data_IF_592159785907
#
_entry.id   IF_592159785907
#
_cell.length_a   1.000
_cell.length_b   1.000
_cell.length_c   1.000
_cell.angle_alpha   90.00
_cell.angle_beta   90.00
_cell.angle_gamma   90.00
#
_symmetry.space_group_name_H-M   'P 1'
#
loop_
_entity.id
_entity.type
_entity.pdbx_description
1 polymer ?
#
# COMPACT_ATOMS: atom_id res chain seq x y z
N UNK A 1 -84.49 -3.45 -69.22
CA UNK A 1 -82.92 -4.46 -69.67
C UNK A 1 -81.79 -3.35 -69.73
N UNK A 2 -81.06 -3.94 -68.69
CA UNK A 2 -79.64 -4.75 -68.33
C UNK A 2 -79.32 -4.65 -69.55
N UNK A 3 -77.60 -5.45 -68.89
CA UNK A 3 -76.95 -5.39 -67.99
C UNK A 3 -75.17 -5.80 -68.29
N UNK A 4 -74.27 -5.33 -67.93
CA UNK A 4 -73.18 -5.37 -68.14
C UNK A 4 -72.67 -5.55 -69.20
N UNK A 5 -70.97 -6.16 -69.63
CA UNK A 5 -69.60 -6.20 -69.29
C UNK A 5 -68.77 -5.80 -69.91
N UNK A 6 -67.86 -4.50 -69.33
CA UNK A 6 -66.35 -5.14 -68.93
C UNK A 6 -65.72 -5.73 -69.27
N UNK A 7 -64.13 -5.73 -69.96
CA UNK A 7 -63.72 -5.87 -69.87
C UNK A 7 -62.02 -6.08 -70.89
N UNK A 8 -60.95 -5.51 -70.75
CA UNK A 8 -59.87 -5.13 -69.45
C UNK A 8 -59.01 -4.94 -69.74
N UNK A 9 -58.72 -3.73 -69.77
CA UNK A 9 -57.07 -3.19 -70.42
C UNK A 9 -55.96 -2.32 -69.12
N UNK A 10 -55.11 -3.16 -68.34
CA UNK A 10 -54.84 -2.48 -67.32
C UNK A 10 -53.30 -3.64 -66.77
N UNK A 11 -52.36 -2.70 -66.34
CA UNK A 11 -50.90 -3.08 -66.08
C UNK A 11 -49.86 -3.75 -66.26
N UNK A 12 -49.72 -3.31 -68.15
CA UNK A 12 -48.23 -3.13 -68.15
C UNK A 12 -47.86 -2.31 -68.05
N UNK A 13 -47.06 -2.91 -66.51
CA UNK A 13 -45.99 -2.13 -65.76
C UNK A 13 -44.70 -2.55 -65.73
N UNK A 14 -43.66 -2.29 -66.25
CA UNK A 14 -42.46 -2.93 -66.53
C UNK A 14 -41.57 -3.27 -65.27
N UNK A 15 -41.09 -4.44 -65.53
CA UNK A 15 -40.21 -4.73 -64.36
C UNK A 15 -39.06 -4.07 -64.06
N UNK A 16 -38.52 -3.57 -65.06
CA UNK A 16 -37.62 -2.59 -65.02
C UNK A 16 -37.23 -1.36 -64.25
N UNK A 17 -38.08 -0.90 -63.72
CA UNK A 17 -38.52 0.22 -63.07
C UNK A 17 -37.75 -0.43 -61.32
N UNK A 18 -39.40 -1.46 -61.44
CA UNK A 18 -39.78 -1.93 -59.83
C UNK A 18 -38.03 -2.75 -59.09
N UNK A 19 -37.53 -3.60 -59.90
CA UNK A 19 -35.94 -3.71 -59.87
C UNK A 19 -35.51 -2.36 -59.28
N UNK A 20 -34.95 -0.95 -60.09
CA UNK A 20 -34.36 -0.04 -59.77
C UNK A 20 -34.70 0.25 -58.48
N UNK A 21 -35.81 0.48 -58.09
CA UNK A 21 -36.71 0.40 -56.62
C UNK A 21 -36.10 -0.27 -55.70
N UNK A 22 -36.34 -1.46 -56.18
CA UNK A 22 -35.94 -2.43 -55.09
C UNK A 22 -33.77 -2.23 -55.15
N UNK A 23 -33.28 -2.33 -56.10
CA UNK A 23 -32.05 -1.71 -55.77
C UNK A 23 -31.68 -0.35 -55.24
N UNK A 24 -32.65 0.38 -54.84
CA UNK A 24 -32.09 2.01 -54.17
C UNK A 24 -32.44 1.54 -52.91
N UNK A 25 -33.59 0.74 -52.66
CA UNK A 25 -33.86 0.77 -51.23
C UNK A 25 -32.75 -0.29 -50.48
N UNK A 26 -32.26 -1.55 -51.29
CA UNK A 26 -31.62 -2.02 -50.73
C UNK A 26 -30.19 -1.32 -50.49
N UNK A 27 -29.83 -0.44 -51.30
CA UNK A 27 -28.67 0.25 -50.74
C UNK A 27 -28.68 1.28 -50.19
N UNK A 28 -30.03 1.87 -50.22
CA UNK A 28 -30.20 2.87 -48.32
C UNK A 28 -30.18 2.28 -47.54
N UNK A 29 -30.80 0.95 -47.25
CA UNK A 29 -30.58 0.07 -46.13
C UNK A 29 -28.99 -0.53 -45.83
N UNK A 30 -28.20 -0.85 -46.95
CA UNK A 30 -27.23 -1.21 -46.25
C UNK A 30 -26.41 0.35 -45.79
N UNK A 31 -26.28 1.07 -46.39
CA UNK A 31 -26.12 2.65 -46.05
C UNK A 31 -26.59 2.69 -44.66
N UNK A 32 -27.80 2.89 -44.20
CA UNK A 32 -28.46 3.02 -42.73
C UNK A 32 -28.09 1.70 -41.80
N UNK A 33 -27.87 0.58 -42.24
CA UNK A 33 -27.53 -0.90 -41.49
C UNK A 33 -25.82 -0.74 -41.18
N UNK A 34 -25.05 0.02 -42.17
CA UNK A 34 -23.13 0.40 -42.13
C UNK A 34 -23.16 1.74 -41.09
N UNK A 35 -23.94 2.81 -41.72
CA UNK A 35 -23.48 4.14 -40.70
C UNK A 35 -24.31 3.58 -38.98
N UNK A 36 -25.18 3.16 -39.20
CA UNK A 36 -25.62 2.48 -37.72
C UNK A 36 -24.77 1.33 -36.84
N UNK A 37 -23.78 0.60 -37.83
CA UNK A 37 -22.75 -0.09 -37.23
C UNK A 37 -21.35 0.52 -36.85
N UNK A 38 -21.14 1.07 -37.44
CA UNK A 38 -20.02 1.98 -37.72
C UNK A 38 -20.35 3.11 -36.26
N UNK A 39 -21.52 3.35 -35.87
CA UNK A 39 -21.95 4.18 -34.63
C UNK A 39 -21.45 3.31 -33.54
N UNK A 40 -21.76 1.96 -33.77
CA UNK A 40 -22.28 1.09 -32.89
C UNK A 40 -20.46 0.65 -32.32
N UNK A 41 -19.87 0.59 -33.34
CA UNK A 41 -18.35 0.37 -33.13
C UNK A 41 -17.45 1.23 -32.20
N UNK A 42 -17.95 2.42 -33.04
CA UNK A 42 -17.30 3.99 -32.36
C UNK A 42 -17.43 3.73 -30.49
N UNK A 43 -19.28 3.90 -30.50
CA UNK A 43 -19.68 3.96 -29.04
C UNK A 43 -18.86 2.06 -28.03
N UNK A 44 -18.87 1.10 -28.42
CA UNK A 44 -18.06 -0.15 -28.12
C UNK A 44 -16.81 0.74 -28.02
N UNK A 45 -15.86 1.07 -28.77
CA UNK A 45 -14.07 1.94 -28.80
C UNK A 45 -14.12 2.55 -27.45
N UNK A 46 -15.10 3.87 -27.31
CA UNK A 46 -15.11 4.83 -27.04
C UNK A 46 -15.08 3.99 -25.29
N UNK A 47 -16.09 3.49 -25.10
CA UNK A 47 -16.64 2.53 -23.98
C UNK A 47 -15.59 1.61 -23.48
N UNK A 48 -14.82 0.55 -24.42
CA UNK A 48 -14.16 -0.48 -24.03
C UNK A 48 -12.31 0.58 -23.57
N UNK A 49 -12.55 2.02 -24.36
CA UNK A 49 -10.98 2.44 -24.15
C UNK A 49 -11.49 3.21 -22.48
N UNK A 50 -12.48 4.15 -22.51
CA UNK A 50 -12.46 4.62 -20.90
C UNK A 50 -12.18 3.03 -19.98
N UNK A 51 -12.81 2.29 -20.17
CA UNK A 51 -12.68 0.95 -19.38
C UNK A 51 -11.31 0.26 -19.29
N UNK A 52 -11.05 0.40 -20.24
CA UNK A 52 -9.00 -0.06 -19.92
C UNK A 52 -8.71 1.01 -19.38
N UNK A 53 -8.76 2.43 -20.03
CA UNK A 53 -7.94 3.57 -18.79
C UNK A 53 -8.85 3.51 -17.20
N UNK A 54 -9.57 3.39 -16.93
CA UNK A 54 -9.63 3.20 -15.70
C UNK A 54 -9.14 1.81 -14.87
N UNK A 55 -9.23 0.63 -15.68
CA UNK A 55 -8.27 -0.44 -15.32
C UNK A 55 -6.83 0.06 -15.17
N UNK A 56 -6.37 0.77 -16.21
CA UNK A 56 -5.03 0.97 -15.86
C UNK A 56 -4.42 1.34 -14.68
N UNK A 57 -5.17 2.50 -14.40
CA UNK A 57 -5.25 3.98 -13.19
C UNK A 57 -5.14 2.91 -11.93
N UNK A 58 -6.35 2.04 -12.26
CA UNK A 58 -6.35 0.66 -11.09
C UNK A 58 -5.57 -0.01 -10.31
N UNK A 59 -4.88 -0.66 -11.58
CA UNK A 59 -3.25 -1.36 -11.86
C UNK A 59 -2.44 -0.50 -10.87
N UNK A 60 -2.65 0.89 -11.91
CA UNK A 60 -0.73 1.97 -11.31
C UNK A 60 -1.22 2.05 -9.97
N UNK A 61 -2.21 2.22 -9.48
CA UNK A 61 -2.32 2.91 -8.04
C UNK A 61 -2.55 1.60 -6.98
N UNK A 62 -2.46 0.24 -7.29
CA UNK A 62 -2.30 -0.70 -6.80
C UNK A 62 -0.46 -1.08 -6.70
N UNK A 63 -0.08 -1.12 -7.93
CA UNK A 63 1.57 -0.71 -7.74
C UNK A 63 2.26 -0.19 -7.06
N UNK A 64 1.80 1.05 -6.98
CA UNK A 64 2.50 2.23 -6.46
C UNK A 64 2.19 1.94 -4.51
N UNK A 65 0.73 1.31 -4.46
CA UNK A 65 0.93 0.79 -3.14
C UNK A 65 1.39 0.21 -2.95
N UNK A 66 1.55 -1.05 -3.42
CA UNK A 66 2.36 -2.15 -3.27
C UNK A 66 3.92 -1.52 -2.95
N UNK A 67 4.60 -1.08 -3.95
CA UNK A 67 5.99 -0.67 -4.03
C UNK A 67 6.46 0.58 -2.78
N UNK A 68 4.93 1.61 -2.45
CA UNK A 68 5.34 1.99 -1.33
C UNK A 68 5.50 1.11 0.21
N UNK A 69 4.60 0.50 0.12
CA UNK A 69 4.14 0.01 1.91
C UNK A 69 4.67 -1.29 2.03
N UNK A 70 5.13 -2.11 1.19
CA UNK A 70 6.34 -3.19 1.34
C UNK A 70 7.71 -2.91 1.21
N UNK A 71 8.62 -3.39 1.74
CA UNK A 71 9.72 -3.18 2.33
C UNK A 71 10.71 -4.47 1.67
N UNK A 72 11.81 -4.36 1.53
CA UNK A 72 12.73 -5.44 1.44
C UNK A 72 12.66 -6.71 2.40
N UNK A 73 11.94 -7.92 1.78
CA UNK A 73 11.61 -8.94 2.59
C UNK A 73 12.79 -9.99 3.27
N UNK A 74 14.33 -9.68 2.96
CA UNK A 74 15.11 -10.11 3.01
C UNK A 74 16.60 -10.14 2.54
N UNK A 75 17.52 -9.58 3.21
CA UNK A 75 18.59 -9.34 2.77
C UNK A 75 19.97 -10.03 3.41
N UNK A 76 21.12 -10.65 2.75
CA UNK A 76 22.07 -11.12 2.85
C UNK A 76 23.60 -10.25 2.52
N UNK A 77 24.31 -10.37 3.55
CA UNK A 77 25.74 -9.75 3.63
C UNK A 77 26.79 -10.95 4.32
N UNK A 78 27.78 -11.01 3.25
CA UNK A 78 29.04 -12.08 3.77
C UNK A 78 29.64 -11.26 4.59
N UNK A 79 30.26 -12.06 5.74
CA UNK A 79 30.09 -11.72 7.08
C UNK A 79 32.18 -12.69 6.88
N UNK A 80 32.92 -11.19 6.14
CA UNK A 80 34.43 -11.47 6.86
C UNK A 80 35.06 -11.54 8.08
N UNK A 81 35.33 -12.50 8.55
CA UNK A 81 36.26 -12.46 9.80
C UNK A 81 37.52 -11.96 9.72
N UNK A 82 37.51 -11.15 10.85
CA UNK A 82 39.47 -10.46 10.94
C UNK A 82 39.56 -11.31 12.57
N UNK A 83 41.10 -10.72 12.82
CA UNK A 83 41.42 -11.18 14.16
C UNK A 83 42.31 -9.78 14.14
N UNK A 84 42.19 -9.16 15.80
CA UNK A 84 43.26 -8.19 16.26
C UNK A 84 44.40 -8.71 16.80
N UNK A 85 45.09 -8.23 16.21
CA UNK A 85 46.86 -8.71 15.99
C UNK A 85 47.50 -7.52 16.67
N UNK A 86 46.83 -6.76 17.73
CA UNK A 86 47.88 -5.87 18.28
C UNK A 86 47.72 -6.46 19.73
N UNK A 87 48.58 -7.18 20.38
CA UNK A 87 48.07 -7.82 21.69
C UNK A 87 49.35 -8.54 21.93
N UNK A 88 49.65 -7.66 23.45
CA UNK A 88 51.45 -7.72 23.88
C UNK A 88 52.03 -9.07 23.77
N UNK A 89 51.21 -10.05 24.42
CA UNK A 89 51.64 -11.28 24.11
C UNK A 89 52.21 -12.57 23.15
N UNK A 90 53.44 -12.48 22.87
CA UNK A 90 53.97 -12.88 21.68
C UNK A 90 53.39 -14.59 21.84
N UNK A 91 53.15 -15.09 22.59
CA UNK A 91 52.61 -16.66 22.71
C UNK A 91 51.75 -17.15 21.70
N UNK A 92 50.71 -16.49 20.99
CA UNK A 92 49.77 -17.42 20.17
C UNK A 92 49.60 -16.22 18.81
N UNK A 93 49.22 -16.83 18.11
CA UNK A 93 49.30 -15.89 16.46
C UNK A 93 47.63 -15.56 16.48
N UNK A 94 46.83 -15.75 17.47
CA UNK A 94 45.27 -15.56 17.37
C UNK A 94 45.37 -14.99 19.30
N UNK A 95 45.40 -13.44 19.05
CA UNK A 95 45.34 -13.17 20.43
C UNK A 95 44.04 -12.72 21.08
N UNK A 96 43.07 -12.66 20.14
CA UNK A 96 41.73 -12.34 19.59
C UNK A 96 40.59 -13.16 19.59
N UNK A 97 39.25 -13.10 19.53
CA UNK A 97 37.83 -13.43 19.18
C UNK A 97 38.30 -13.37 17.60
N UNK A 98 37.32 -13.89 16.74
CA UNK A 98 37.17 -13.52 15.77
C UNK A 98 36.02 -12.64 15.33
N UNK A 99 36.38 -11.42 15.05
CA UNK A 99 35.36 -10.27 14.83
C UNK A 99 35.15 -9.85 13.62
N UNK A 100 33.65 -9.71 12.91
CA UNK A 100 32.96 -9.23 11.29
C UNK A 100 32.22 -8.05 11.40
N UNK A 101 32.33 -6.69 11.09
CA UNK A 101 31.84 -5.46 10.62
C UNK A 101 30.91 -5.97 9.57
N UNK A 102 29.63 -5.62 9.22
CA UNK A 102 28.67 -5.85 8.35
C UNK A 102 28.14 -4.40 8.24
N UNK A 103 28.34 -3.73 7.04
CA UNK A 103 27.42 -2.37 6.88
C UNK A 103 25.60 -2.96 6.53
N UNK A 104 24.82 -2.41 7.51
CA UNK A 104 23.58 -2.60 7.36
C UNK A 104 23.14 -1.58 6.14
N UNK A 105 23.92 -0.75 5.41
CA UNK A 105 23.41 0.09 4.34
C UNK A 105 24.15 -0.85 3.12
N UNK A 106 23.59 -0.66 2.50
CA UNK A 106 23.98 -1.22 0.84
C UNK A 106 23.40 -0.27 -0.31
N UNK A 107 23.75 0.47 -1.07
CA UNK A 107 23.94 1.56 -2.45
C UNK A 107 22.82 2.37 -1.70
N UNK A 108 23.21 3.57 -0.78
CA UNK A 108 23.29 4.28 0.00
C UNK A 108 21.19 4.03 0.51
N UNK A 109 21.07 2.65 0.88
CA UNK A 109 19.64 2.45 1.29
C UNK A 109 19.82 1.47 2.48
N UNK A 110 18.90 1.81 3.57
CA UNK A 110 18.99 1.34 4.78
C UNK A 110 18.63 -0.43 4.49
N UNK A 111 18.88 -1.31 4.75
CA UNK A 111 18.76 -3.07 4.39
C UNK A 111 17.37 -3.21 5.50
N UNK A 112 17.69 -2.65 6.75
CA UNK A 112 16.63 -1.96 7.73
C UNK A 112 15.21 -0.95 7.42
N UNK A 113 13.73 -1.53 7.33
CA UNK A 113 12.94 -0.56 7.10
C UNK A 113 12.34 -0.36 8.73
N UNK A 114 12.61 0.85 9.30
CA UNK A 114 11.94 1.14 10.59
C UNK A 114 10.53 0.59 10.89
N UNK A 115 10.33 0.44 12.47
CA UNK A 115 8.98 -0.10 12.76
C UNK A 115 8.55 -1.50 11.90
N UNK A 116 9.33 -2.35 11.10
CA UNK A 116 8.90 -3.23 10.84
C UNK A 116 9.71 -4.34 11.45
N UNK A 117 9.76 -5.25 12.00
CA UNK A 117 10.07 -6.48 12.62
C UNK A 117 11.01 -7.46 11.61
N UNK A 118 12.00 -7.78 11.82
CA UNK A 118 13.44 -8.65 11.57
C UNK A 118 13.84 -9.89 12.25
N UNK A 119 13.78 -10.95 11.54
CA UNK A 119 14.66 -12.01 12.65
C UNK A 119 15.96 -12.13 11.77
N UNK A 120 17.44 -12.01 12.07
CA UNK A 120 18.47 -11.88 12.02
C UNK A 120 18.90 -13.61 12.86
N UNK A 121 19.12 -14.22 11.65
CA UNK A 121 20.03 -15.76 11.24
C UNK A 121 21.53 -15.62 10.90
N UNK A 122 22.51 -16.31 11.77
CA UNK A 122 23.82 -16.14 11.13
C UNK A 122 24.18 -17.68 10.28
N UNK A 123 24.45 -17.75 9.54
CA UNK A 123 24.44 -19.36 8.42
C UNK A 123 26.37 -19.34 9.00
N UNK A 124 26.82 -20.10 9.20
CA UNK A 124 28.41 -20.23 9.50
C UNK A 124 28.71 -21.68 8.36
N UNK A 125 29.65 -21.94 7.75
CA UNK A 125 29.81 -22.64 7.25
C UNK A 125 31.44 -23.39 8.18
N UNK A 126 31.21 -24.92 8.43
CA UNK A 126 32.83 -24.69 8.77
C UNK A 126 32.99 -26.52 8.81
N UNK A 127 34.26 -26.51 9.29
CA UNK A 127 34.59 -28.39 8.59
C UNK A 127 34.05 -28.95 10.05
N UNK A 128 34.26 -30.30 9.74
CA UNK A 128 33.96 -31.66 10.72
C UNK A 128 35.30 -31.51 11.35
N UNK A 129 35.96 -30.97 12.11
CA UNK A 129 37.81 -30.77 12.47
C UNK A 129 37.96 -31.37 13.91
N UNK A 130 38.91 -31.94 14.38
CA UNK A 130 38.75 -32.71 15.50
C UNK A 130 38.85 -30.76 16.30
N UNK A 131 39.37 -30.06 16.11
CA UNK A 131 39.47 -28.69 16.89
C UNK A 131 37.99 -28.08 16.73
N UNK A 132 36.98 -28.36 15.72
CA UNK A 132 35.65 -28.01 15.78
C UNK A 132 34.85 -29.33 17.02
N UNK A 133 35.01 -29.80 17.11
CA UNK A 133 34.33 -30.79 17.37
C UNK A 133 34.49 -31.20 19.06
N UNK A 134 35.66 -30.61 19.54
CA UNK A 134 36.40 -30.54 20.67
C UNK A 134 36.02 -29.19 21.28
N UNK A 135 35.18 -28.14 20.13
CA UNK A 135 35.50 -26.65 20.87
C UNK A 135 33.85 -26.79 21.79
N UNK A 136 33.14 -27.47 21.72
CA UNK A 136 32.00 -27.32 22.12
C UNK A 136 31.34 -26.44 21.98
N UNK A 137 30.04 -26.66 23.06
CA UNK A 137 29.38 -25.01 23.03
C UNK A 137 30.42 -23.42 22.95
N UNK A 138 30.19 -22.85 22.31
CA UNK A 138 30.81 -21.32 21.46
C UNK A 138 29.59 -20.20 21.70
N UNK A 139 29.83 -19.26 22.22
CA UNK A 139 28.38 -17.74 22.55
C UNK A 139 29.35 -17.03 20.85
N UNK A 140 28.19 -16.98 20.20
CA UNK A 140 28.10 -15.93 19.59
C UNK A 140 27.09 -14.62 19.92
N UNK A 141 28.19 -13.34 19.62
CA UNK A 141 27.74 -12.63 20.14
C UNK A 141 27.46 -11.25 18.59
N UNK A 142 26.29 -10.55 18.94
CA UNK A 142 26.19 -9.62 17.46
C UNK A 142 25.76 -8.23 18.95
N UNK A 143 26.71 -7.40 18.18
CA UNK A 143 26.02 -5.84 18.87
C UNK A 143 25.49 -4.65 17.06
N UNK A 144 24.21 -4.29 17.45
CA UNK A 144 24.12 -3.31 16.73
C UNK A 144 24.13 -2.07 16.52
N UNK A 145 24.81 -1.01 16.01
CA UNK A 145 25.22 0.38 16.23
C UNK A 145 24.66 1.11 15.29
N UNK A 146 24.52 2.47 15.58
CA UNK A 146 23.76 3.44 15.49
C UNK A 146 24.96 4.34 14.40
N UNK A 147 24.96 5.47 13.54
CA UNK A 147 25.52 6.12 12.78
C UNK A 147 26.21 6.69 13.58
N UNK A 148 25.95 7.07 14.94
CA UNK A 148 27.06 7.85 15.85
C UNK A 148 27.62 7.21 16.83
N UNK A 149 27.90 5.42 16.16
CA UNK A 149 28.53 4.26 17.25
C UNK A 149 27.52 4.19 18.52
N UNK A 150 26.94 4.70 19.24
CA UNK A 150 25.87 3.87 20.22
C UNK A 150 25.65 2.59 19.64
N UNK A 151 25.59 1.79 21.23
CA UNK A 151 25.16 0.33 20.88
C UNK A 151 23.56 0.05 20.97
N UNK A 152 22.99 0.28 19.92
CA UNK A 152 21.15 -0.02 19.47
C UNK A 152 20.77 -1.00 20.79
N UNK A 153 21.37 -2.30 19.33
CA UNK A 153 21.10 -3.67 20.39
C UNK A 153 22.06 -4.73 21.00
N UNK A 154 22.04 -5.64 21.75
CA UNK A 154 23.25 -6.49 21.55
C UNK A 154 22.23 -8.00 22.11
N UNK A 155 22.50 -9.16 21.53
CA UNK A 155 22.62 -10.54 21.32
C UNK A 155 23.59 -11.12 21.66
N UNK A 156 23.38 -12.44 22.83
CA UNK A 156 24.92 -13.14 22.95
C UNK A 156 23.52 -15.15 22.82
N UNK A 157 24.26 -15.80 21.73
CA UNK A 157 23.77 -17.51 21.50
C UNK A 157 24.67 -18.57 21.65
N UNK A 158 24.20 -18.86 22.82
CA UNK A 158 24.81 -20.80 22.60
C UNK A 158 24.64 -21.25 20.91
N UNK A 159 25.85 -21.80 20.29
CA UNK A 159 25.91 -22.69 19.39
C UNK A 159 26.71 -24.10 19.60
N UNK A 160 26.41 -25.22 18.69
CA UNK A 160 27.48 -26.08 18.84
C UNK A 160 27.15 -26.74 17.43
N UNK A 161 28.67 -27.52 17.08
CA UNK A 161 28.63 -27.97 16.42
C UNK A 161 27.76 -29.83 16.24
N UNK A 162 27.06 -30.30 15.19
CA UNK A 162 25.94 -31.49 15.43
C UNK A 162 26.57 -32.48 15.65
N UNK A 163 26.97 -32.97 17.08
CA UNK A 163 27.62 -34.10 17.38
C UNK A 163 26.80 -35.44 16.17
N UNK A 164 28.00 -35.74 16.23
CA UNK A 164 28.00 -37.54 15.49
C UNK A 164 28.93 -38.41 15.93
N UNK A 165 28.47 -39.67 16.15
CA UNK A 165 29.57 -40.93 16.70
C UNK A 165 30.51 -41.13 15.57
N UNK A 166 31.68 -41.46 16.01
CA UNK A 166 32.83 -41.74 15.41
C UNK A 166 32.40 -43.14 14.43
N UNK A 167 31.38 -44.01 14.95
CA UNK A 167 31.11 -45.14 14.06
C UNK A 167 30.64 -44.54 12.95
N UNK A 168 29.60 -43.39 13.18
CA UNK A 168 28.66 -42.60 12.31
C UNK A 168 29.08 -42.03 11.24
N UNK A 169 30.91 -41.43 11.57
CA UNK A 169 31.26 -40.53 10.89
C UNK A 169 32.28 -41.63 9.70
N UNK A 170 32.16 -42.72 10.32
CA UNK A 170 33.45 -43.55 9.63
C UNK A 170 32.43 -44.56 8.71
N UNK A 171 31.31 -45.08 8.38
CA UNK A 171 30.27 -45.53 7.64
C UNK A 171 29.69 -44.45 6.90
N UNK A 172 29.55 -43.21 7.02
CA UNK A 172 29.16 -41.98 6.26
C UNK A 172 30.13 -41.86 5.32
N UNK A 173 31.75 -41.60 5.63
CA UNK A 173 33.21 -41.41 4.68
C UNK A 173 32.84 -42.47 4.39
N UNK A 174 32.79 -43.69 4.63
CA UNK A 174 32.93 -44.76 3.47
C UNK A 174 31.58 -45.19 2.25
N UNK A 175 30.27 -44.34 2.77
CA UNK A 175 29.54 -44.99 2.46
C UNK A 175 29.11 -43.44 0.88
N UNK A 176 29.86 -42.35 1.01
CA UNK A 176 29.75 -41.62 0.44
C UNK A 176 31.52 -41.13 -0.53
N UNK A 177 32.06 -41.98 0.32
CA UNK A 177 33.78 -42.37 -0.60
C UNK A 177 33.73 -41.80 -1.72
N UNK A 178 32.90 -42.41 -2.81
CA UNK A 178 33.07 -41.98 -4.15
C UNK A 178 32.98 -40.33 -4.52
N UNK A 179 31.71 -39.81 -3.94
CA UNK A 179 31.81 -38.17 -3.94
C UNK A 179 32.56 -37.23 -3.39
N UNK A 180 33.11 -37.68 -2.44
CA UNK A 180 34.50 -37.12 -1.76
C UNK A 180 35.43 -37.12 -2.49
N UNK A 181 35.99 -38.19 -3.36
CA UNK A 181 37.19 -38.21 -3.75
C UNK A 181 37.00 -37.56 -5.19
N UNK A 182 35.92 -38.01 -5.94
CA UNK A 182 35.69 -36.42 -6.75
C UNK A 182 35.37 -34.75 -6.68
N UNK A 183 34.99 -34.63 -5.46
CA UNK A 183 35.14 -33.12 -5.08
C UNK A 183 33.39 -33.03 -5.47
N UNK A 184 32.47 -33.87 -5.21
CA UNK A 184 31.12 -33.64 -5.35
C UNK A 184 30.73 -33.50 -4.11
N UNK A 185 30.92 -34.03 -3.09
CA UNK A 185 30.62 -33.77 -1.73
C UNK A 185 31.88 -33.24 -1.06
N UNK A 186 31.82 -32.12 0.61
CA UNK A 186 32.82 -31.89 1.18
C UNK A 186 32.17 -32.36 2.44
N UNK A 187 33.11 -32.48 3.66
CA UNK A 187 33.08 -32.76 4.90
C UNK A 187 33.10 -31.56 5.91
N UNK A 188 32.05 -31.09 5.33
CA UNK A 188 31.88 -29.73 5.99
C UNK A 188 30.28 -29.62 7.16
N UNK A 189 29.91 -28.48 7.50
CA UNK A 189 28.76 -28.60 8.07
C UNK A 189 28.11 -27.02 8.07
N UNK A 190 26.85 -26.73 7.87
CA UNK A 190 26.64 -25.40 7.52
C UNK A 190 25.72 -25.26 9.31
N UNK A 191 25.70 -23.88 10.14
CA UNK A 191 25.47 -23.95 11.43
C UNK A 191 24.62 -22.45 11.19
N UNK A 192 22.95 -22.64 11.61
CA UNK A 192 22.32 -21.79 11.65
C UNK A 192 21.57 -21.37 12.84
N UNK A 193 22.30 -19.86 13.17
CA UNK A 193 22.20 -19.45 14.58
C UNK A 193 21.17 -17.90 14.61
N UNK A 194 19.89 -18.03 15.15
CA UNK A 194 18.82 -17.15 15.17
C UNK A 194 19.55 -16.44 16.42
N UNK A 195 19.99 -15.08 16.07
CA UNK A 195 20.65 -13.75 16.77
C UNK A 195 19.42 -13.34 17.44
N UNK A 196 18.62 -12.67 16.35
CA UNK A 196 17.40 -11.67 16.69
C UNK A 196 16.21 -12.73 16.17
N UNK A 197 15.21 -12.75 16.65
CA UNK A 197 13.64 -12.99 16.87
C UNK A 197 12.86 -11.86 15.83
N UNK A 198 12.75 -10.81 16.78
CA UNK A 198 11.73 -9.91 16.11
C UNK A 198 12.60 -8.32 16.63
N UNK A 199 13.89 -8.35 15.67
CA UNK A 199 14.84 -6.98 15.51
C UNK A 199 13.79 -5.92 15.08
N UNK A 200 13.66 -4.63 15.95
CA UNK A 200 13.09 -3.63 15.25
C UNK A 200 14.09 -2.17 14.95
N UNK A 201 14.01 -2.03 14.04
CA UNK A 201 14.97 -0.55 13.70
C UNK A 201 14.06 0.33 14.33
N UNK A 202 15.46 1.84 15.02
CA UNK A 202 14.91 2.64 15.37
C UNK A 202 14.89 3.83 14.64
N UNK A 203 13.89 4.76 14.31
CA UNK A 203 13.72 5.77 13.79
C UNK A 203 14.57 6.82 14.23
N UNK A 204 14.58 7.09 15.49
CA UNK A 204 15.95 8.13 16.00
C UNK A 204 17.38 7.48 16.11
N UNK A 205 17.63 6.30 16.08
CA UNK A 205 19.15 5.32 16.38
C UNK A 205 19.16 4.10 14.96
N UNK A 206 19.07 4.71 13.75
CA UNK A 206 19.04 3.86 13.01
C UNK A 206 20.67 2.82 13.49
N UNK A 207 20.47 1.79 12.83
CA UNK A 207 20.96 0.40 12.93
C UNK A 207 21.89 0.63 11.70
N UNK A 208 23.14 1.50 12.14
CA UNK A 208 24.45 1.37 10.25
C UNK A 208 25.30 -0.20 10.71
N UNK A 209 25.40 -0.26 11.11
CA UNK A 209 26.64 -1.73 11.41
C UNK A 209 26.26 -2.54 12.48
N UNK A 210 26.16 -3.95 11.78
CA UNK A 210 26.27 -5.11 12.66
C UNK A 210 27.31 -5.36 12.80
N UNK A 211 28.55 -5.37 14.31
CA UNK A 211 29.29 -6.17 14.63
C UNK A 211 29.33 -7.96 15.23
N UNK A 212 29.79 -8.69 14.63
CA UNK A 212 29.50 -10.21 14.91
C UNK A 212 30.73 -10.64 15.61
N UNK A 213 30.66 -10.85 16.92
CA UNK A 213 32.00 -11.18 17.55
C UNK A 213 31.66 -13.14 17.89
N UNK A 214 32.98 -13.90 17.67
CA UNK A 214 32.25 -15.59 18.02
C UNK A 214 33.32 -15.87 18.73
N UNK A 215 33.14 -15.90 20.70
CA UNK A 215 33.73 -15.98 21.86
C UNK A 215 34.73 -17.21 21.62
N UNK A 216 35.19 -18.08 20.50
CA UNK A 216 35.94 -19.00 20.79
C UNK A 216 37.45 -18.62 19.80
N UNK A 217 38.97 -18.39 20.48
CA UNK A 217 40.08 -18.14 19.62
C UNK A 217 40.39 -19.67 18.88
N UNK A 218 39.61 -20.83 18.95
CA UNK A 218 40.02 -22.39 18.30
C UNK A 218 39.21 -22.09 17.10
N UNK A 219 38.26 -21.36 16.78
CA UNK A 219 37.11 -21.40 16.11
C UNK A 219 37.35 -21.76 14.59
N UNK A 220 37.36 -22.94 13.77
CA UNK A 220 37.13 -23.38 12.24
C UNK A 220 36.35 -22.80 11.49
N UNK A 221 36.41 -21.68 10.34
CA UNK A 221 35.30 -20.99 9.44
C UNK A 221 35.38 -21.85 8.48
N UNK A 222 34.55 -21.89 7.26
CA UNK A 222 34.80 -21.13 6.07
C UNK A 222 34.34 -20.33 5.13
N UNK A 223 32.99 -19.88 5.57
CA UNK A 223 32.20 -18.78 5.57
C UNK A 223 30.96 -18.54 6.43
N UNK A 224 30.38 -17.57 6.35
CA UNK A 224 29.17 -17.02 6.86
C UNK A 224 28.84 -16.12 6.34
N UNK A 225 27.57 -16.25 6.66
CA UNK A 225 26.22 -15.31 5.86
C UNK A 225 25.13 -14.66 7.06
N UNK A 226 25.37 -13.27 7.11
CA UNK A 226 24.18 -13.29 7.85
C UNK A 226 23.13 -12.48 6.90
N UNK A 227 21.81 -13.42 6.84
CA UNK A 227 20.60 -13.32 6.82
C UNK A 227 19.33 -12.46 7.58
N UNK A 228 18.94 -11.80 7.07
CA UNK A 228 18.17 -10.96 7.65
C UNK A 228 16.75 -10.82 7.14
N UNK A 229 15.61 -11.41 7.52
CA UNK A 229 14.32 -11.59 7.28
C UNK A 229 13.45 -11.02 7.63
N UNK A 230 12.22 -10.15 6.94
CA UNK A 230 11.21 -9.32 7.42
C UNK A 230 10.01 -10.67 8.25
N UNK A 231 9.71 -10.21 9.52
CA UNK A 231 8.24 -11.16 9.67
C UNK A 231 7.32 -10.04 9.44
N UNK A 232 6.68 -10.75 8.22
CA UNK A 232 5.33 -10.03 7.96
C UNK A 232 3.85 -10.40 8.49
N UNK A 233 3.75 -9.17 8.75
CA UNK A 233 2.01 -9.45 9.27
C UNK A 233 0.82 -8.65 8.87
N UNK A 234 -0.25 -9.11 9.28
CA UNK A 234 -1.55 -8.40 8.69
C UNK A 234 -1.42 -8.54 7.32
N UNK A 235 -1.70 -7.11 6.62
CA UNK A 235 -2.08 -6.96 5.35
C UNK A 235 -0.48 -7.24 4.36
N UNK A 236 0.98 -7.17 5.01
CA UNK A 236 2.02 -7.31 4.53
C UNK A 236 2.62 -8.86 4.20
N UNK A 237 1.89 -9.69 5.38
CA UNK A 237 1.73 -10.84 4.84
C UNK A 237 0.92 -11.49 3.80
N UNK A 238 -0.18 -10.89 3.41
CA UNK A 238 -0.71 -11.63 2.83
C UNK A 238 -0.69 -10.63 1.07
N UNK A 239 0.15 -10.00 1.05
CA UNK A 239 0.90 -9.37 -0.41
C UNK A 239 2.28 -10.06 -0.60
N UNK A 240 2.88 -10.80 0.82
CA UNK A 240 4.06 -11.70 0.22
C UNK A 240 3.83 -12.77 0.06
N UNK A 241 2.78 -13.31 0.70
CA UNK A 241 2.18 -15.11 0.43
C UNK A 241 1.58 -15.17 -0.69
N UNK A 242 0.40 -14.27 -1.02
CA UNK A 242 -0.38 -14.40 -2.59
C UNK A 242 -0.68 -13.27 -3.10
N UNK A 243 0.88 -13.08 -4.10
CA UNK A 243 0.58 -11.41 -4.22
C UNK A 243 -0.25 -11.91 -5.87
N UNK A 244 -0.68 -12.92 -6.35
CA UNK A 244 -1.77 -12.86 -7.27
C UNK A 244 -3.01 -12.64 -6.67
N UNK A 245 -3.52 -13.19 -6.19
CA UNK A 245 -4.71 -12.68 -4.40
C UNK A 245 -4.71 -11.83 -4.64
N UNK A 246 -3.64 -11.11 -3.93
CA UNK A 246 -3.96 -9.53 -3.44
C UNK A 246 -3.75 -8.32 -4.71
N UNK A 247 -3.42 -9.04 -5.81
CA UNK A 247 -3.05 -8.45 -6.64
C UNK A 247 -4.73 -7.80 -7.53
N UNK A 248 -5.78 -9.08 -7.87
CA UNK A 248 -6.66 -9.77 -8.11
C UNK A 248 -7.66 -8.87 -6.88
N UNK A 249 -7.51 -9.21 -5.60
CA UNK A 249 -8.41 -8.15 -5.42
C UNK A 249 -8.08 -6.41 -4.96
N UNK A 250 -7.12 -6.18 -4.70
CA UNK A 250 -6.38 -4.88 -4.55
C UNK A 250 -6.52 -4.03 -6.29
N UNK A 251 -6.76 -4.62 -7.15
CA UNK A 251 -7.20 -3.82 -8.03
C UNK A 251 -8.59 -3.82 -8.86
N UNK A 252 -9.05 -5.02 -8.16
CA UNK A 252 -10.95 -5.10 -8.46
C UNK A 252 -11.44 -4.36 -7.62
N UNK A 253 -10.72 -3.98 -5.98
CA UNK A 253 -11.51 -2.46 -5.50
C UNK A 253 -11.10 -1.39 -5.88
N UNK A 254 -10.09 -1.10 -5.68
CA UNK A 254 -9.82 -0.04 -6.67
C UNK A 254 -10.54 0.37 -8.47
N UNK A 255 -10.87 -0.82 -9.17
CA UNK A 255 -11.49 -0.54 -10.14
C UNK A 255 -13.04 -0.32 -9.90
N UNK A 256 -13.59 -0.69 -8.97
CA UNK A 256 -14.54 -0.51 -9.06
C UNK A 256 -15.25 1.43 -7.80
N UNK A 257 -14.08 1.25 -6.98
CA UNK A 257 -13.96 2.93 -6.46
C UNK A 257 -14.02 3.83 -7.19
N UNK A 258 -13.03 4.14 -7.78
CA UNK A 258 -12.78 4.79 -9.42
C UNK A 258 -14.32 4.78 -10.39
N UNK A 259 -14.62 3.50 -10.81
CA UNK A 259 -15.86 3.55 -11.49
C UNK A 259 -17.07 3.87 -10.52
N UNK A 260 -17.06 4.24 -9.63
CA UNK A 260 -18.32 4.57 -8.83
C UNK A 260 -17.99 6.28 -8.75
N UNK A 261 -16.61 7.03 -8.20
CA UNK A 261 -16.30 8.38 -8.45
C UNK A 261 -16.31 8.90 -9.57
N UNK A 262 -16.50 7.91 -10.65
CA UNK A 262 -17.23 8.56 -12.38
C UNK A 262 -18.86 8.66 -12.41
N UNK A 263 -19.29 7.46 -12.27
CA UNK A 263 -20.69 7.66 -12.05
C UNK A 263 -21.39 8.70 -10.72
N UNK A 264 -20.95 8.93 -9.82
CA UNK A 264 -21.25 10.15 -9.07
C UNK A 264 -20.95 11.90 -9.54
N UNK A 265 -19.38 11.61 -10.51
CA UNK A 265 -19.38 13.06 -11.19
C UNK A 265 -19.92 13.38 -12.12
N UNK A 266 -20.38 12.21 -13.25
CA UNK A 266 -21.37 12.28 -14.00
C UNK A 266 -22.85 12.83 -13.94
N UNK A 267 -23.48 12.05 -12.87
CA UNK A 267 -24.58 12.17 -12.45
C UNK A 267 -24.76 13.25 -11.84
N UNK A 268 -23.41 14.58 -10.87
CA UNK A 268 -23.48 15.62 -10.79
C UNK A 268 -23.70 16.73 -11.75
N UNK A 269 -22.78 16.40 -12.83
CA UNK A 269 -22.66 17.13 -14.29
C UNK A 269 -24.25 17.02 -14.94
N UNK A 270 -24.91 16.28 -14.82
CA UNK A 270 -26.13 15.79 -15.51
C UNK A 270 -26.92 16.88 -14.75
N UNK A 271 -27.33 16.67 -13.66
CA UNK A 271 -27.96 17.35 -12.86
C UNK A 271 -27.53 18.68 -12.86
N UNK A 272 -26.25 19.40 -13.04
CA UNK A 272 -26.63 20.34 -12.57
C UNK A 272 -26.22 21.61 -14.30
N UNK A 273 -25.97 20.88 -15.28
CA UNK A 273 -26.58 20.89 -16.36
C UNK A 273 -28.06 21.21 -17.03
N UNK A 274 -29.04 20.82 -16.08
CA UNK A 274 -30.37 21.14 -16.22
C UNK A 274 -30.69 22.18 -15.27
N UNK A 275 -31.24 23.39 -15.46
CA UNK A 275 -32.40 24.39 -15.35
C UNK A 275 -32.41 25.31 -16.49
N UNK A 276 -32.47 24.96 -17.64
CA UNK A 276 -32.61 26.27 -18.95
C UNK A 276 -34.27 25.42 -19.93
N UNK A 277 -34.59 24.35 -19.85
CA UNK A 277 -35.66 24.03 -20.86
C UNK A 277 -37.16 24.13 -20.67
N UNK A 278 -37.34 24.59 -19.59
CA UNK A 278 -38.72 24.69 -18.80
C UNK A 278 -39.45 26.29 -18.74
N UNK A 279 -38.44 27.05 -19.80
CA UNK A 279 -38.85 28.74 -19.15
C UNK A 279 -39.36 29.43 -20.33
N UNK A 280 -39.10 28.67 -21.22
CA UNK A 280 -39.71 29.20 -22.72
C UNK A 280 -40.95 28.94 -23.48
N UNK A 281 -42.12 27.24 -22.96
CA UNK A 281 -43.34 27.23 -23.71
C UNK A 281 -44.45 28.22 -22.91
N UNK A 282 -44.02 28.70 -21.40
CA UNK A 282 -44.91 29.76 -20.79
C UNK A 282 -45.37 30.97 -21.66
N UNK A 283 -44.01 31.40 -22.53
CA UNK A 283 -44.09 32.34 -23.46
C UNK A 283 -45.00 32.50 -24.40
N UNK A 284 -45.28 31.41 -25.12
CA UNK A 284 -46.11 31.33 -26.12
C UNK A 284 -47.89 30.96 -26.41
N UNK A 285 -47.40 30.48 -25.23
CA UNK A 285 -49.04 30.19 -24.51
C UNK A 285 -50.08 31.40 -24.23
N UNK A 286 -49.56 32.06 -23.34
CA UNK A 286 -50.03 32.94 -23.00
C UNK A 286 -50.29 34.59 -23.90
N UNK A 287 -49.72 34.44 -24.91
CA UNK A 287 -49.51 35.64 -26.08
C UNK A 287 -50.36 35.26 -26.60
N UNK A 288 -51.30 34.13 -26.79
CA UNK A 288 -52.04 34.18 -27.74
C UNK A 288 -53.72 34.00 -26.87
N UNK A 289 -53.84 34.60 -25.81
CA UNK A 289 -54.72 34.54 -25.08
C UNK A 289 -54.93 35.72 -24.58
N UNK A 290 -54.03 36.90 -24.88
CA UNK A 290 -54.45 38.22 -24.19
C UNK A 290 -54.65 38.90 -24.93
N UNK A 291 -55.20 39.02 -26.41
CA UNK A 291 -55.60 40.22 -27.18
C UNK A 291 -56.87 40.00 -27.59
N UNK A 292 -57.75 39.13 -27.25
CA UNK A 292 -59.49 39.17 -27.49
C UNK A 292 -60.53 39.89 -26.61
N UNK A 293 -59.39 40.49 -25.55
CA UNK A 293 -60.30 41.18 -24.78
C UNK A 293 -60.34 42.83 -24.15
N UNK A 294 -61.17 43.55 -24.45
CA UNK A 294 -60.71 44.75 -23.92
C UNK A 294 -61.91 45.67 -24.36
N UNK A 295 -62.35 46.82 -23.53
CA UNK A 295 -62.94 47.47 -23.95
C UNK A 295 -64.39 47.62 -23.65
N UNK A 296 -65.21 48.33 -22.96
CA UNK A 296 -65.05 49.45 -22.26
C UNK A 296 -66.12 49.56 -20.40
N UNK A 297 -65.92 50.72 -19.84
CA UNK A 297 -66.69 51.08 -18.83
C UNK A 297 -66.75 49.84 -17.84
N UNK A 298 -66.92 50.53 -16.21
CA UNK A 298 -67.58 51.53 -15.19
C UNK A 298 -68.50 51.80 -14.37
N UNK A 299 -68.53 51.66 -13.25
CA UNK A 299 -67.44 52.83 -12.66
C UNK A 299 -67.94 52.85 -10.73
N UNK A 300 -67.68 53.39 -9.62
CA UNK A 300 -66.64 54.46 -9.21
C UNK A 300 -65.97 54.15 -8.05
N UNK A 301 -65.99 55.08 -6.80
CA UNK A 301 -65.30 55.41 -5.81
C UNK A 301 -66.45 54.90 -4.57
N UNK A 302 -66.58 54.48 -3.58
CA UNK A 302 -65.38 55.54 -2.03
C UNK A 302 -65.17 54.63 -1.51
N UNK A 303 -63.97 54.94 -0.31
CA UNK A 303 -63.86 55.83 0.79
C UNK A 303 -62.65 55.23 1.47
N UNK A 304 -61.47 56.36 1.98
CA UNK A 304 -60.73 55.83 2.74
C UNK A 304 -60.42 57.62 3.89
N UNK A 305 -59.48 58.13 4.48
CA UNK A 305 -58.10 57.50 4.03
C UNK A 305 -56.83 57.84 5.69
N UNK A 306 -55.72 57.47 5.17
CA UNK A 306 -54.28 57.63 5.60
C UNK A 306 -54.18 57.09 7.41
N UNK A 307 -52.82 56.93 7.76
CA UNK A 307 -51.22 56.96 7.95
C UNK A 307 -50.80 57.47 8.68
N UNK A 308 -49.46 56.27 8.83
CA UNK A 308 -48.17 57.23 9.33
C UNK A 308 -46.60 56.13 9.20
N UNK A 309 -45.32 56.21 9.02
CA UNK A 309 -44.20 55.67 9.14
C UNK A 309 -43.69 57.07 9.94
N UNK A 310 -42.68 56.38 10.62
CA UNK A 310 -40.92 57.02 9.95
C UNK A 310 -40.20 55.76 11.30
N UNK A 311 -38.91 55.80 10.65
CA UNK A 311 -37.76 54.65 11.36
C UNK A 311 -36.70 55.75 12.26
N UNK A 312 -35.89 54.73 13.23
CA UNK A 312 -35.27 54.81 14.26
C UNK A 312 -34.93 55.78 15.17
N UNK A 313 -33.37 55.13 15.63
CA UNK A 313 -32.69 56.11 17.04
C UNK A 313 -32.94 55.68 18.44
N UNK A 314 -32.59 54.61 19.17
CA UNK A 314 -31.99 54.90 20.21
C UNK A 314 -32.58 55.33 21.56
N UNK A 315 -32.98 55.10 22.36
CA UNK A 315 -32.77 55.36 23.57
C UNK A 315 -33.48 54.35 25.22
N UNK A 316 -32.48 53.63 25.78
CA UNK A 316 -31.78 54.19 26.82
C UNK A 316 -31.32 53.40 28.53
N UNK A 317 -30.28 52.86 28.49
CA UNK A 317 -30.01 52.66 30.46
C UNK A 317 -30.58 51.54 31.31
N UNK A 318 -29.85 51.35 31.69
CA UNK A 318 -28.58 51.63 32.68
C UNK A 318 -27.45 50.05 33.00
N UNK A 319 -26.46 50.14 32.98
CA UNK A 319 -25.85 49.53 34.09
C UNK A 319 -25.11 48.47 34.63
N UNK A 320 -24.24 47.25 35.16
CA UNK A 320 -22.81 48.11 35.09
C UNK A 320 -21.98 46.55 35.28
N UNK A 321 -20.23 46.82 35.16
CA UNK A 321 -19.10 45.89 35.09
C UNK A 321 -19.26 45.38 36.62
N UNK A 322 -18.56 44.47 37.36
CA UNK A 322 -17.31 44.27 37.13
C UNK A 322 -16.60 43.02 37.45
N UNK A 323 -15.69 42.04 37.25
CA UNK A 323 -14.48 41.93 36.22
C UNK A 323 -13.43 41.30 36.89
N UNK A 324 -12.52 40.59 36.14
CA UNK A 324 -11.37 39.33 36.59
C UNK A 324 -10.22 40.26 37.57
N UNK A 325 -9.68 39.06 38.33
CA UNK A 325 -8.72 39.94 39.61
C UNK A 325 -8.13 38.71 39.95
N UNK A 326 -6.85 38.75 40.47
CA UNK A 326 -6.12 37.23 40.58
C UNK A 326 -5.44 36.89 42.02
N UNK A 327 -5.84 35.99 42.52
CA UNK A 327 -4.14 35.18 43.49
C UNK A 327 -4.62 35.35 45.16
N UNK A 328 -3.33 34.16 45.65
CA UNK A 328 -3.35 34.32 47.05
C UNK A 328 -4.23 33.63 48.33
N UNK A 329 -3.62 32.62 48.61
CA UNK A 329 -3.01 32.59 49.98
C UNK A 329 -4.24 32.52 51.34
N UNK A 330 -4.09 31.15 52.08
CA UNK A 330 -3.25 29.89 52.55
C UNK A 330 -3.50 29.68 53.85
N UNK A 331 -3.05 28.54 54.77
CA UNK A 331 -3.13 28.12 55.51
C UNK A 331 -4.72 27.43 56.20
N UNK A 332 -4.49 26.58 57.12
CA UNK A 332 -3.96 25.48 58.08
C UNK A 332 -4.79 24.52 58.55
N UNK A 333 -4.57 23.23 58.84
CA UNK A 333 -3.31 22.65 59.06
C UNK A 333 -3.53 21.12 60.19
N UNK A 334 -2.72 20.36 59.95
CA UNK A 334 -3.07 19.00 60.63
C UNK A 334 -3.68 17.82 60.39
N UNK A 335 -3.20 16.47 60.56
CA UNK A 335 -2.28 15.62 61.01
C UNK A 335 -2.82 14.35 61.88
N UNK A 336 -2.25 13.63 61.84
CA UNK A 336 -0.78 13.24 62.10
C UNK A 336 -0.53 11.86 61.69
N UNK A 337 0.30 10.93 61.01
CA UNK A 337 1.00 9.96 61.34
C UNK A 337 1.89 8.57 60.83
N UNK A 338 2.75 9.09 61.48
CA UNK A 338 4.43 9.07 61.04
C UNK A 338 4.73 7.94 61.85
N UNK A 339 5.69 7.06 61.65
CA UNK A 339 6.50 5.84 62.12
C UNK A 339 7.58 5.40 61.16
N UNK A 340 8.95 5.80 61.51
CA UNK A 340 10.56 5.35 60.60
C UNK A 340 10.95 3.61 61.13
N UNK A 341 11.80 3.37 60.91
CA UNK A 341 12.86 3.59 60.91
C UNK A 341 13.80 2.43 60.67
N UNK A 342 15.16 2.18 60.05
CA UNK A 342 16.29 1.30 59.63
C UNK A 342 16.35 -0.03 59.28
N UNK A 343 17.47 -0.72 59.65
CA UNK A 343 18.59 -0.15 59.30
C UNK A 343 19.78 -1.08 58.48
N UNK A 344 21.13 -1.23 58.31
CA UNK A 344 21.62 -1.96 57.84
C UNK A 344 21.61 -3.84 57.32
N UNK A 345 22.34 -4.57 56.26
CA UNK A 345 23.24 -5.33 56.09
C UNK A 345 24.34 -5.19 55.14
#
# INVERSE_FOLDING_TARGET
MERQSNLHSQDDAEPSVLIGWALVKLQYAVFVAMSRARQRLVQLSIVFSFVFLLLWIAAFLYGTFYYSYMPQATFSAPVNYYYRTDCESPASFLCSYPMANISLIRNKKHALTFGQPYRMSLQLEMPDSPTNRELGMFMIKTTCFSQDGEQVASSARSSILRYRSDLLRTLGTLLFLPAFLTGAAEQKQVLEVELFSDFTDNPYAPSVTAVIEIMSSKVQIYSSDLYIHAHFTGIRYLLYYFPIISAIVGVSSNFIFLSFIFIFSYMRLLFQVKPQRFRMNWTEENNQQGEERAVPAGTAEMLGPFHQNPTDVRQEEPHFHVGNGTEQQNRDTIGQGEINETEAA
#
